data_IF_705606630868
#
_entry.id   IF_705606630868
#
_cell.length_a   1.000
_cell.length_b   1.000
_cell.length_c   1.000
_cell.angle_alpha   90.00
_cell.angle_beta   90.00
_cell.angle_gamma   90.00
#
_symmetry.space_group_name_H-M   'P 1'
#
loop_
_entity.id
_entity.type
_entity.pdbx_description
1 polymer ?
#
# COMPACT_ATOMS: atom_id res chain seq x y z
N UNK A 1 10.67 21.52 8.51
CA UNK A 1 10.86 22.37 6.92
C UNK A 1 11.99 21.75 6.52
N UNK A 2 12.85 21.61 6.70
CA UNK A 2 14.06 21.56 5.99
C UNK A 2 14.25 19.83 5.52
N UNK A 3 13.46 19.40 6.68
CA UNK A 3 13.19 17.68 5.84
C UNK A 3 12.35 17.48 4.35
N UNK A 4 11.22 18.60 4.19
CA UNK A 4 10.12 18.57 3.51
C UNK A 4 10.97 19.11 1.94
N UNK A 5 11.93 20.36 2.81
CA UNK A 5 12.30 20.96 1.20
C UNK A 5 13.26 20.03 0.39
N UNK A 6 14.40 19.31 0.87
CA UNK A 6 14.99 18.07 0.53
C UNK A 6 14.26 16.87 0.08
N UNK A 7 13.36 16.31 0.39
CA UNK A 7 12.21 15.48 -0.05
C UNK A 7 11.48 16.43 -1.25
N UNK A 8 11.30 17.38 -1.41
CA UNK A 8 10.25 18.16 -2.68
C UNK A 8 11.55 18.61 -3.60
N UNK A 9 12.63 18.48 -3.86
CA UNK A 9 13.52 18.68 -4.67
C UNK A 9 13.85 17.30 -5.37
N UNK A 10 14.05 16.19 -4.73
CA UNK A 10 13.88 14.83 -4.96
C UNK A 10 12.87 14.75 -6.74
N UNK A 11 11.86 15.05 -6.17
CA UNK A 11 10.84 14.87 -7.29
C UNK A 11 10.04 16.13 -7.92
N UNK A 12 11.03 17.34 -8.06
CA UNK A 12 10.29 18.58 -8.72
C UNK A 12 10.45 18.42 -10.27
N UNK A 13 11.36 16.82 -10.60
CA UNK A 13 10.98 17.21 -12.35
C UNK A 13 9.91 16.38 -12.56
N UNK A 14 8.46 15.70 -11.77
CA UNK A 14 7.27 15.50 -11.99
C UNK A 14 6.33 17.07 -12.13
N UNK A 15 6.92 17.87 -11.41
CA UNK A 15 6.27 19.11 -11.01
C UNK A 15 5.68 19.59 -9.83
N UNK A 16 4.91 20.52 -9.70
CA UNK A 16 4.94 21.14 -8.02
C UNK A 16 4.63 19.90 -6.70
N UNK A 17 5.45 19.88 -5.88
CA UNK A 17 5.25 19.08 -4.79
C UNK A 17 4.66 19.90 -3.69
N UNK A 18 3.61 18.80 -2.85
CA UNK A 18 2.77 19.27 -1.96
C UNK A 18 2.89 17.67 -0.81
N UNK A 19 2.65 18.08 -0.02
CA UNK A 19 2.18 17.45 1.14
C UNK A 19 1.48 17.45 1.17
N UNK A 20 0.43 16.52 1.57
CA UNK A 20 -1.16 16.08 1.74
C UNK A 20 -1.34 15.44 2.45
N UNK A 21 -2.45 15.72 3.77
CA UNK A 21 -2.91 14.82 4.58
C UNK A 21 -4.58 14.14 4.36
N UNK A 22 -4.32 12.95 5.20
CA UNK A 22 -5.58 12.11 4.50
C UNK A 22 -6.33 12.14 6.53
N UNK A 23 -7.13 11.81 7.00
CA UNK A 23 -8.17 11.59 8.24
C UNK A 23 -8.63 10.26 8.45
N UNK A 24 -8.33 9.52 9.10
CA UNK A 24 -8.54 8.27 9.48
C UNK A 24 -9.20 7.60 10.50
N UNK A 25 -9.91 6.52 10.95
CA UNK A 25 -10.42 6.04 11.88
C UNK A 25 -9.14 5.81 13.16
N UNK A 26 -8.31 5.88 12.17
CA UNK A 26 -6.25 4.95 12.78
C UNK A 26 -5.58 6.36 13.38
N UNK A 27 -5.97 7.33 12.61
CA UNK A 27 -4.80 8.73 12.79
C UNK A 27 -5.20 9.40 11.85
N UNK A 28 -4.24 10.06 11.75
CA UNK A 28 -3.48 11.05 9.87
C UNK A 28 -2.66 10.28 9.49
N UNK A 29 -2.55 10.01 8.30
CA UNK A 29 -1.71 10.04 7.79
C UNK A 29 -1.15 11.16 6.58
N UNK A 30 -0.31 11.26 5.40
CA UNK A 30 0.47 12.00 4.98
C UNK A 30 0.98 11.30 3.35
N UNK A 31 0.63 11.95 2.41
CA UNK A 31 0.97 11.44 1.16
C UNK A 31 1.59 12.64 0.21
N UNK A 32 3.28 12.41 0.15
CA UNK A 32 3.88 13.44 -1.06
C UNK A 32 3.12 13.27 -2.01
N UNK A 33 2.79 14.55 -3.08
CA UNK A 33 2.56 14.35 -4.44
C UNK A 33 3.46 15.54 -5.07
N UNK A 34 3.78 14.66 -6.44
CA UNK A 34 4.42 15.54 -7.34
C UNK A 34 4.10 15.80 -8.66
N UNK A 35 3.55 16.91 -8.72
CA UNK A 35 2.42 16.65 -10.17
C UNK A 35 1.38 16.50 -9.51
N UNK A 36 0.84 15.45 -10.68
CA UNK A 36 0.00 14.30 -10.15
C UNK A 36 -0.06 12.79 -9.59
N UNK A 37 1.53 12.78 -9.32
CA UNK A 37 1.91 11.30 -8.95
C UNK A 37 2.10 11.17 -7.41
N UNK A 38 1.84 10.36 -6.71
CA UNK A 38 2.09 10.05 -5.49
C UNK A 38 3.38 9.40 -5.74
N UNK A 39 4.38 9.88 -4.50
CA UNK A 39 5.73 9.81 -4.94
C UNK A 39 6.77 8.62 -3.24
N UNK A 40 5.49 9.57 -1.98
CA UNK A 40 5.84 8.98 -0.74
C UNK A 40 4.45 8.86 0.30
N UNK A 41 4.13 7.83 0.85
CA UNK A 41 3.11 7.79 1.83
C UNK A 41 3.46 7.48 2.93
N UNK A 42 3.14 7.81 4.14
CA UNK A 42 2.91 7.52 5.59
C UNK A 42 2.08 7.27 6.06
N UNK A 43 1.65 5.61 6.82
CA UNK A 43 0.43 5.00 7.52
C UNK A 43 -0.14 6.11 8.57
N UNK A 44 -1.40 5.71 8.94
CA UNK A 44 -2.14 6.83 9.64
C UNK A 44 -1.64 6.65 11.28
N UNK A 45 -0.93 7.99 12.14
CA UNK A 45 -0.73 7.74 13.10
C UNK A 45 -1.78 8.48 14.00
N UNK A 46 -1.96 7.85 15.06
CA UNK A 46 -3.37 8.30 16.65
C UNK A 46 -2.68 9.46 16.85
N UNK A 47 -1.03 9.72 16.83
CA UNK A 47 -0.87 11.11 17.92
C UNK A 47 -0.75 12.29 16.36
N UNK A 48 -0.71 11.81 15.31
CA UNK A 48 -0.62 13.34 14.28
C UNK A 48 -1.79 14.46 13.93
N UNK A 49 -2.00 15.11 13.84
CA UNK A 49 -2.96 16.10 13.47
C UNK A 49 -2.78 16.65 12.32
N UNK A 50 -3.49 16.54 11.91
CA UNK A 50 -3.82 17.12 10.25
C UNK A 50 -3.49 18.90 10.42
N UNK A 51 -2.90 19.85 9.53
CA UNK A 51 -3.20 20.98 9.45
C UNK A 51 -4.15 21.49 9.33
N UNK A 52 -4.78 22.86 9.94
CA UNK A 52 -5.96 23.27 9.68
C UNK A 52 -6.45 23.78 8.33
N UNK A 53 -5.17 24.15 7.39
CA UNK A 53 -5.58 24.30 5.72
C UNK A 53 -4.40 23.04 5.22
N UNK A 54 -5.06 22.06 5.17
CA UNK A 54 -3.60 21.54 3.84
C UNK A 54 -4.46 21.08 2.59
N UNK A 55 -3.50 21.01 0.97
CA UNK A 55 -3.86 20.56 0.22
C UNK A 55 -4.73 18.91 0.19
N UNK A 56 -5.38 18.90 -1.00
CA UNK A 56 -6.41 17.48 -0.80
C UNK A 56 -6.52 17.23 -2.62
N UNK A 57 -6.58 16.14 -2.76
CA UNK A 57 -6.20 15.72 -4.05
C UNK A 57 -6.93 14.57 -4.01
N UNK A 58 -7.21 13.56 -5.23
CA UNK A 58 -7.81 12.04 -5.59
C UNK A 58 -7.20 11.13 -4.68
N UNK A 59 -5.70 11.16 -4.16
CA UNK A 59 -4.65 10.15 -3.54
C UNK A 59 -5.21 10.17 -2.09
N UNK A 60 -5.47 11.53 -1.66
CA UNK A 60 -5.91 11.49 0.11
C UNK A 60 -7.65 11.01 0.36
N UNK A 61 -8.13 11.73 -0.80
CA UNK A 61 -9.73 11.25 -0.72
C UNK A 61 -9.87 9.60 -0.68
N UNK A 62 -8.92 9.12 -1.50
CA UNK A 62 -8.86 7.76 -2.06
C UNK A 62 -8.85 6.93 -1.06
N UNK A 63 -7.75 7.73 -0.39
CA UNK A 63 -6.96 6.94 1.15
C UNK A 63 -8.08 7.06 2.50
N UNK A 64 -8.75 7.63 2.44
CA UNK A 64 -9.69 7.89 3.45
C UNK A 64 -10.51 7.26 3.35
N UNK A 65 -11.08 6.81 1.88
CA UNK A 65 -12.50 5.77 1.42
C UNK A 65 -11.73 4.83 1.80
N UNK A 66 -10.66 3.92 1.62
CA UNK A 66 -10.02 2.93 1.67
C UNK A 66 -9.86 2.66 2.85
N UNK A 67 -9.34 3.50 4.01
CA UNK A 67 -8.82 3.37 5.34
C UNK A 67 -11.12 3.33 6.31
N UNK A 68 -11.43 3.97 4.99
CA UNK A 68 -13.07 3.28 5.67
C UNK A 68 -13.73 2.03 5.17
N UNK A 69 -12.79 0.99 4.77
CA UNK A 69 -13.06 0.02 4.52
C UNK A 69 -14.00 -0.18 3.07
N UNK A 70 -14.22 0.77 2.39
CA UNK A 70 -14.44 0.86 1.18
C UNK A 70 -13.80 -0.03 0.09
N UNK A 71 -13.90 -0.88 -0.86
CA UNK A 71 -12.80 -1.18 -2.11
C UNK A 71 -12.41 0.18 -2.67
N UNK A 72 -11.38 0.29 -2.88
CA UNK A 72 -10.69 1.35 -3.58
C UNK A 72 -9.44 0.91 -4.71
N UNK A 73 -9.68 1.34 -5.92
CA UNK A 73 -8.78 1.14 -6.96
C UNK A 73 -7.83 2.48 -6.89
N UNK A 74 -6.47 2.40 -6.55
CA UNK A 74 -5.85 3.38 -7.20
C UNK A 74 -5.00 3.27 -8.51
N UNK A 75 -5.49 4.17 -9.21
CA UNK A 75 -4.77 4.69 -10.25
C UNK A 75 -3.12 5.21 -10.85
N UNK A 76 -2.54 4.62 -9.94
CA UNK A 76 -1.07 4.85 -10.30
C UNK A 76 -0.40 4.56 -11.40
N UNK A 77 -0.10 5.42 -12.02
CA UNK A 77 1.60 5.81 -12.67
C UNK A 77 2.60 5.26 -12.66
N UNK A 78 2.94 3.77 -12.70
CA UNK A 78 3.96 3.22 -11.86
C UNK A 78 5.22 3.69 -12.85
N UNK A 79 5.33 3.96 -14.05
CA UNK A 79 6.27 4.42 -14.88
C UNK A 79 6.96 5.44 -14.59
N UNK A 80 5.77 6.95 -14.34
CA UNK A 80 5.89 7.74 -13.76
C UNK A 80 6.61 7.89 -12.17
N UNK A 81 6.20 6.97 -11.21
CA UNK A 81 6.74 6.89 -10.13
C UNK A 81 7.91 5.49 -9.94
N UNK A 82 8.15 4.91 -10.80
CA UNK A 82 9.16 4.06 -10.99
C UNK A 82 10.32 5.65 -11.44
N UNK A 83 10.18 6.17 -13.00
CA UNK A 83 11.30 6.92 -13.22
C UNK A 83 11.15 8.06 -12.07
N UNK A 84 10.60 8.05 -11.03
CA UNK A 84 10.93 9.63 -10.32
C UNK A 84 12.08 8.69 -8.91
N UNK A 85 11.87 7.70 -8.74
CA UNK A 85 12.57 6.99 -8.15
C UNK A 85 14.22 6.46 -8.23
N UNK A 86 13.59 6.42 -10.30
CA UNK A 86 15.42 5.53 -10.17
C UNK A 86 15.47 4.16 -10.76
N UNK A 87 14.50 3.88 -10.25
CA UNK A 87 14.59 2.39 -10.51
C UNK A 87 14.59 1.50 -11.71
N UNK A 88 15.29 0.44 -11.67
CA UNK A 88 15.59 -0.38 -12.33
C UNK A 88 14.61 -1.36 -12.96
N UNK A 89 14.87 -1.69 -14.13
CA UNK A 89 13.28 -2.01 -14.91
C UNK A 89 12.41 -3.63 -13.96
N UNK A 90 13.76 -4.26 -13.62
CA UNK A 90 13.06 -5.36 -12.86
C UNK A 90 12.01 -4.60 -12.21
N UNK A 91 12.75 -3.97 -11.17
CA UNK A 91 11.98 -2.85 -9.93
C UNK A 91 10.57 -2.46 -10.43
N UNK A 92 10.37 -2.08 -11.72
CA UNK A 92 9.42 -1.08 -12.51
C UNK A 92 8.40 -2.22 -12.39
N UNK A 93 8.97 -4.08 -13.20
CA UNK A 93 8.13 -4.26 -13.36
C UNK A 93 7.64 -5.24 -12.20
N UNK A 94 8.22 -5.21 -11.25
CA UNK A 94 7.64 -5.91 -9.70
C UNK A 94 6.79 -4.80 -9.25
N UNK A 95 6.85 -3.52 -9.52
CA UNK A 95 5.80 -2.64 -8.90
C UNK A 95 4.21 -2.84 -9.86
N UNK A 96 4.91 -3.00 -11.39
CA UNK A 96 3.58 -3.07 -11.98
C UNK A 96 2.64 -4.37 -11.82
N UNK A 97 3.25 -5.30 -11.45
CA UNK A 97 2.86 -6.41 -11.21
C UNK A 97 1.84 -6.37 -9.87
N UNK A 98 2.37 -5.55 -8.94
CA UNK A 98 2.03 -5.68 -7.52
C UNK A 98 0.68 -4.45 -7.91
N UNK A 99 1.16 -3.31 -8.55
CA UNK A 99 -0.42 -2.37 -8.50
C UNK A 99 -1.77 -3.28 -9.14
N UNK A 100 -1.13 -4.32 -9.72
CA UNK A 100 -2.28 -5.62 -10.58
C UNK A 100 -3.24 -6.08 -9.26
N UNK A 101 -2.43 -6.02 -8.05
CA UNK A 101 -2.86 -7.39 -7.20
C UNK A 101 -4.54 -6.46 -6.70
N UNK A 102 -5.41 -7.40 -6.84
CA UNK A 102 -7.20 -7.02 -6.57
C UNK A 102 -7.07 -6.78 -4.96
N UNK A 103 -7.60 -5.34 -4.36
CA UNK A 103 -8.61 -5.91 -3.38
C UNK A 103 -8.96 -6.93 -2.58
N UNK A 104 -8.25 -7.46 -1.53
CA UNK A 104 -8.75 -8.88 -0.76
C UNK A 104 -8.18 -10.17 -1.05
N UNK A 105 -7.29 -9.95 -1.86
CA UNK A 105 -6.30 -11.05 -2.37
C UNK A 105 -5.40 -11.21 -1.96
N UNK A 106 -4.72 -12.30 -1.88
CA UNK A 106 -3.22 -12.70 -0.80
C UNK A 106 -2.40 -13.22 -2.22
N UNK A 107 -1.19 -13.20 -2.68
CA UNK A 107 -0.35 -14.07 -3.34
C UNK A 107 1.48 -14.09 -2.62
N UNK A 108 1.84 -15.31 -2.79
CA UNK A 108 3.02 -15.16 -2.46
C UNK A 108 4.36 -14.25 -2.90
N UNK A 109 5.15 -13.84 -2.51
CA UNK A 109 6.11 -13.32 -2.93
C UNK A 109 6.25 -14.48 -4.85
N UNK A 110 6.69 -15.49 -4.53
CA UNK A 110 6.85 -16.63 -5.82
C UNK A 110 6.13 -15.98 -6.92
N UNK A 111 4.54 -16.07 -6.62
CA UNK A 111 3.29 -15.57 -7.66
C UNK A 111 3.85 -14.08 -8.15
N UNK A 112 3.92 -13.06 -7.23
CA UNK A 112 4.71 -11.96 -7.55
C UNK A 112 5.55 -11.93 -8.18
N UNK A 113 6.90 -12.69 -8.26
CA UNK A 113 7.88 -12.78 -8.76
C UNK A 113 7.47 -13.02 -10.22
N UNK A 114 6.87 -14.35 -10.42
CA UNK A 114 5.99 -14.76 -11.92
C UNK A 114 5.32 -14.09 -12.70
N UNK A 115 4.15 -13.37 -12.07
CA UNK A 115 3.74 -12.22 -12.68
C UNK A 115 4.10 -10.91 -13.38
N UNK A 116 5.50 -10.47 -12.67
CA UNK A 116 6.90 -9.51 -12.74
C UNK A 116 7.48 -10.23 -14.30
N UNK A 117 7.20 -11.52 -14.31
CA UNK A 117 7.94 -12.43 -15.72
C UNK A 117 9.23 -12.73 -15.26
N UNK A 118 9.45 -13.02 -13.63
CA UNK A 118 10.52 -13.71 -13.23
C UNK A 118 10.58 -14.55 -12.23
N UNK A 119 10.18 -15.79 -12.45
CA UNK A 119 9.33 -16.56 -11.50
C UNK A 119 10.65 -17.14 -10.59
N UNK A 120 12.28 -17.27 -10.58
CA UNK A 120 13.49 -17.51 -9.96
C UNK A 120 13.26 -16.26 -9.10
N UNK A 121 13.01 -14.99 -9.31
CA UNK A 121 13.91 -13.90 -8.54
C UNK A 121 12.50 -13.24 -6.88
N UNK A 122 12.01 -14.46 -6.52
CA UNK A 122 10.80 -14.34 -5.33
C UNK A 122 12.19 -13.36 -4.42
N UNK A 123 13.24 -13.76 -4.19
CA UNK A 123 13.81 -12.94 -3.20
C UNK A 123 14.29 -11.59 -3.35
N UNK A 124 14.51 -11.26 -4.97
CA UNK A 124 14.99 -9.83 -5.34
C UNK A 124 13.50 -9.20 -5.46
N UNK A 125 12.43 -9.48 -5.79
CA UNK A 125 11.00 -8.69 -6.09
C UNK A 125 10.94 -8.77 -4.06
N UNK A 126 10.97 -9.60 -2.75
CA UNK A 126 10.60 -9.65 -1.36
C UNK A 126 11.85 -8.15 -1.46
N UNK A 127 12.94 -7.53 -1.77
CA UNK A 127 14.18 -6.40 -1.80
C UNK A 127 13.27 -5.27 -2.35
N UNK A 128 12.73 -5.12 -2.84
CA UNK A 128 11.77 -4.58 -3.51
C UNK A 128 10.44 -4.21 -2.85
N UNK A 129 9.41 -5.26 -2.30
CA UNK A 129 8.87 -5.14 -1.63
C UNK A 129 8.83 -4.03 -0.04
N UNK A 130 10.39 -4.07 0.25
CA UNK A 130 10.90 -3.82 1.47
C UNK A 130 11.26 -2.09 1.36
N UNK A 131 11.46 -2.05 0.01
CA UNK A 131 11.68 -0.25 0.22
C UNK A 131 10.31 0.64 -0.97
N UNK A 132 9.25 -0.42 -0.62
CA UNK A 132 8.00 0.48 -1.53
C UNK A 132 7.90 1.97 -0.48
N UNK A 133 7.70 2.48 -1.00
CA UNK A 133 7.21 4.08 -0.16
C UNK A 133 6.05 4.88 -0.26
N UNK A 134 4.97 3.89 -1.20
CA UNK A 134 3.90 3.85 -1.55
C UNK A 134 2.88 2.81 -0.91
N UNK A 135 2.83 2.35 0.77
CA UNK A 135 2.04 1.33 1.30
C UNK A 135 0.46 1.42 0.95
N UNK A 136 -0.09 0.81 0.93
CA UNK A 136 -1.45 0.95 0.63
C UNK A 136 -1.83 0.82 -1.38
N UNK A 137 -1.14 2.12 -1.92
CA UNK A 137 -1.55 2.62 -3.02
C UNK A 137 -0.73 1.28 -3.62
N UNK A 138 0.52 1.02 -3.40
CA UNK A 138 1.24 -0.12 -4.21
C UNK A 138 1.22 -0.99 -2.90
N UNK A 139 0.44 -2.39 -2.87
CA UNK A 139 -0.27 -3.07 -2.21
C UNK A 139 0.45 -4.04 -1.28
N UNK A 140 1.75 -3.80 -0.94
CA UNK A 140 2.90 -4.63 -0.65
C UNK A 140 2.20 -5.41 0.77
N UNK A 141 1.46 -5.01 1.29
CA UNK A 141 0.63 -5.92 2.63
C UNK A 141 -0.05 -7.07 1.87
N UNK A 142 -0.18 -7.46 0.53
CA UNK A 142 -1.14 -8.35 -0.03
C UNK A 142 0.10 -9.46 -0.55
N UNK A 143 1.16 -8.91 -0.19
CA UNK A 143 2.35 -9.89 -0.41
C UNK A 143 2.79 -11.08 0.65
N UNK A 144 2.73 -12.31 0.74
CA UNK A 144 2.62 -13.06 2.48
C UNK A 144 4.04 -14.31 1.58
N UNK A 145 4.44 -14.75 2.48
CA UNK A 145 5.31 -15.58 2.62
C UNK A 145 4.62 -17.20 1.94
N UNK A 146 5.49 -17.87 1.16
CA UNK A 146 4.80 -19.53 0.69
C UNK A 146 3.98 -20.44 1.38
N UNK A 147 4.29 -20.04 3.36
CA UNK A 147 3.74 -20.98 4.34
C UNK A 147 2.62 -20.07 4.56
N UNK A 148 1.60 -19.25 3.36
CA UNK A 148 0.46 -18.59 3.97
C UNK A 148 0.70 -17.13 5.01
N UNK A 149 2.11 -17.18 5.81
CA UNK A 149 2.47 -16.19 7.18
C UNK A 149 2.52 -15.04 6.46
N UNK A 150 2.14 -14.04 7.45
CA UNK A 150 2.31 -12.38 6.52
C UNK A 150 3.47 -11.65 6.53
N UNK A 151 4.71 -12.58 7.39
CA UNK A 151 5.91 -12.06 7.60
C UNK A 151 5.53 -10.19 7.61
N UNK A 152 6.95 -9.73 7.76
CA UNK A 152 7.36 -8.34 7.72
C UNK A 152 6.84 -7.18 7.04
N UNK A 153 6.33 -5.96 7.85
CA UNK A 153 6.21 -5.23 6.86
C UNK A 153 6.38 -3.50 7.43
N UNK A 154 7.43 -3.13 6.51
CA UNK A 154 8.33 -2.17 7.13
C UNK A 154 8.93 -1.75 8.22
N UNK A 155 8.31 -0.88 9.47
CA UNK A 155 8.86 -0.74 10.64
C UNK A 155 8.08 -0.78 11.85
N UNK A 156 6.62 -1.21 11.34
CA UNK A 156 6.01 -1.42 12.26
C UNK A 156 4.88 -2.67 11.71
N UNK A 157 5.63 -3.89 12.40
CA UNK A 157 4.75 -5.03 11.73
C UNK A 157 3.14 -5.25 11.47
N UNK A 158 2.88 -4.72 13.02
CA UNK A 158 1.28 -4.22 13.09
C UNK A 158 0.17 -3.85 11.85
N UNK A 159 1.21 -3.31 11.17
CA UNK A 159 0.13 -2.47 9.94
C UNK A 159 -0.34 -3.94 9.16
N UNK A 160 0.68 -4.66 8.43
CA UNK A 160 0.43 -5.52 7.44
C UNK A 160 -1.00 -6.63 7.60
N UNK A 161 -1.40 -7.40 9.20
CA UNK A 161 -2.55 -7.61 9.39
C UNK A 161 -3.65 -7.06 10.06
N UNK A 162 -3.27 -5.47 10.09
CA UNK A 162 -4.82 -4.58 10.16
C UNK A 162 -5.23 -4.05 8.67
N UNK A 163 -4.08 -3.77 7.55
CA UNK A 163 -4.44 -3.99 6.46
C UNK A 163 -4.83 -5.39 5.18
N UNK A 164 -4.61 -6.27 6.03
CA UNK A 164 -5.43 -7.19 5.35
C UNK A 164 -6.64 -7.42 6.22
N UNK A 165 -7.01 -7.33 7.17
CA UNK A 165 -7.87 -7.34 7.91
C UNK A 165 -9.08 -6.23 7.38
N UNK A 166 -8.73 -5.45 7.24
CA UNK A 166 -9.45 -3.76 6.66
C UNK A 166 -9.92 -4.69 4.80
N UNK A 167 -9.50 -5.35 4.32
CA UNK A 167 -9.85 -5.79 2.90
C UNK A 167 -10.44 -7.51 3.08
N UNK A 168 -11.19 -8.04 4.84
CA UNK A 168 -11.93 -9.12 4.66
C UNK A 168 -11.16 -9.91 5.03
N UNK A 169 -9.76 -9.79 5.14
CA UNK A 169 -9.11 -11.40 5.53
C UNK A 169 -8.44 -11.07 6.67
N UNK A 170 -8.57 -12.34 7.61
CA UNK A 170 -8.23 -12.84 9.03
C UNK A 170 -6.70 -13.47 8.74
N UNK A 171 -6.32 -13.27 10.19
CA UNK A 171 -4.40 -13.69 10.22
C UNK A 171 -4.58 -13.93 11.64
N UNK A 172 -4.29 -15.28 12.10
CA UNK A 172 -4.55 -16.14 12.96
C UNK A 172 -3.42 -15.97 14.00
N UNK A 173 -3.22 -16.27 14.98
CA UNK A 173 -2.37 -16.38 16.07
C UNK A 173 -0.77 -16.60 15.84
N UNK A 174 -0.49 -17.28 14.84
CA UNK A 174 0.57 -17.74 14.07
C UNK A 174 0.62 -16.83 12.98
N UNK A 175 0.36 -15.82 12.45
CA UNK A 175 0.20 -14.72 11.87
C UNK A 175 -0.39 -15.10 10.05
N UNK A 176 -0.59 -16.54 10.15
CA UNK A 176 -0.84 -16.93 8.74
C UNK A 176 -2.76 -16.69 7.98
N UNK A 177 -2.31 -16.13 7.29
CA UNK A 177 -3.59 -15.33 6.19
C UNK A 177 -4.19 -16.38 6.18
N UNK A 178 -5.70 -16.51 5.92
CA UNK A 178 -7.14 -17.11 6.08
C UNK A 178 -7.30 -16.30 4.85
N UNK A 179 -8.38 -16.83 4.31
CA UNK A 179 -9.30 -16.63 2.87
C UNK A 179 -10.44 -15.76 3.49
N UNK A 180 -10.83 -14.94 3.07
CA UNK A 180 -12.05 -13.73 3.53
C UNK A 180 -13.17 -15.10 3.77
N UNK A 181 -13.54 -15.23 4.60
CA UNK A 181 -14.32 -16.25 5.36
C UNK A 181 -15.86 -15.71 4.70
N UNK A 182 -16.78 -16.85 3.83
CA UNK A 182 -17.88 -16.58 3.61
C UNK A 182 -18.83 -16.39 5.00
N UNK A 183 -19.31 -15.22 5.00
CA UNK A 183 -20.29 -14.83 6.08
C UNK A 183 -21.30 -15.90 5.71
N UNK A 184 -21.63 -16.60 6.11
CA UNK A 184 -22.68 -17.30 6.49
C UNK A 184 -23.67 -17.20 6.65
N UNK A 185 -24.51 -16.76 5.25
CA UNK A 185 -25.92 -16.72 5.26
C UNK A 185 -26.84 -17.79 6.03
N UNK A 186 -26.84 -17.73 7.20
CA UNK A 186 -27.74 -19.17 8.16
C UNK A 186 -27.71 -18.48 9.55
N UNK A 187 -28.74 -17.77 9.45
CA UNK A 187 -29.90 -17.58 10.75
C UNK A 187 -31.25 -17.09 10.11
N UNK A 188 -31.79 -17.63 8.95
CA UNK A 188 -33.00 -17.23 9.14
C UNK A 188 -33.88 -18.02 8.16
N UNK A 189 -34.12 -19.45 9.12
CA UNK A 189 -35.57 -20.67 9.09
C UNK A 189 -35.25 -21.16 9.95
N UNK A 190 -35.84 -21.00 11.29
CA UNK A 190 -36.62 -21.54 12.17
C UNK A 190 -37.49 -20.87 13.10
N UNK A 191 -38.68 -20.74 12.85
CA UNK A 191 -40.17 -20.51 13.51
C UNK A 191 -41.43 -20.43 12.57
#
# INVERSE_FOLDING_TARGET
MRIFTKRAERYAALGPVSEEYYVTGLGVGTVLVAGDVPVELELPDAGAVAPPSCPSSRWTLALERYFAGQLVTFDLDVDAYAGAHGFTDFEREVYQALAAVPYGTALSYRDLATAAGHPNAYRAAGSVMARNELPVILPCHRVIKNDGVCGRYGTDSSWKPRLLALEGRSVDANGKVRARGNARASDEVRS
#
